data_IF_939639219314
#
_entry.id   IF_939639219314
#
_cell.length_a   1.000
_cell.length_b   1.000
_cell.length_c   1.000
_cell.angle_alpha   90.00
_cell.angle_beta   90.00
_cell.angle_gamma   90.00
#
_symmetry.space_group_name_H-M   'P 1'
#
loop_
_entity.id
_entity.type
_entity.pdbx_description
1 polymer ?
#
# COMPACT_ATOMS: atom_id res chain seq x y z
N UNK A 1 -7.10 8.34 31.18
CA UNK A 1 -6.95 7.42 29.90
C UNK A 1 -5.79 9.04 29.70
N UNK A 2 -4.93 8.35 28.89
CA UNK A 2 -3.48 9.38 28.84
C UNK A 2 -3.38 10.01 27.66
N UNK A 3 -2.60 11.09 27.63
CA UNK A 3 -2.55 11.93 26.31
C UNK A 3 -2.48 11.41 25.41
N UNK A 4 -1.70 9.81 25.21
CA UNK A 4 -1.61 8.81 23.83
C UNK A 4 -2.56 8.39 23.35
N UNK A 5 -3.51 7.58 24.19
CA UNK A 5 -4.76 7.06 23.73
C UNK A 5 -5.85 8.17 23.21
N UNK A 6 -5.69 9.39 23.26
CA UNK A 6 -6.66 10.95 22.82
C UNK A 6 -5.83 11.11 21.47
N UNK A 7 -4.62 10.71 21.03
CA UNK A 7 -3.77 10.79 19.65
C UNK A 7 -4.61 9.91 18.70
N UNK A 8 -4.37 8.78 19.28
CA UNK A 8 -4.82 7.34 18.86
C UNK A 8 -6.28 7.51 18.02
N UNK A 9 -7.21 8.25 18.54
CA UNK A 9 -8.89 8.91 18.39
C UNK A 9 -9.31 9.46 17.52
N UNK A 10 -7.85 10.27 16.60
CA UNK A 10 -8.15 10.78 15.44
C UNK A 10 -7.72 11.01 14.67
N UNK A 11 -6.79 9.34 14.34
CA UNK A 11 -6.23 9.08 12.92
C UNK A 11 -6.70 8.60 12.12
N UNK A 12 -7.67 7.05 12.44
CA UNK A 12 -8.66 6.71 11.00
C UNK A 12 -9.89 6.95 11.39
N UNK A 13 -10.66 7.76 10.89
CA UNK A 13 -11.95 8.72 10.64
C UNK A 13 -12.03 7.88 9.66
N UNK A 14 -13.49 6.96 9.97
CA UNK A 14 -14.13 6.40 8.80
C UNK A 14 -14.96 7.23 8.33
N UNK A 15 -15.11 7.89 6.96
CA UNK A 15 -15.62 8.43 6.17
C UNK A 15 -17.58 8.22 5.72
N UNK A 16 -18.12 8.89 5.73
CA UNK A 16 -19.58 7.92 4.99
C UNK A 16 -19.80 7.67 3.89
N UNK A 17 -18.71 8.10 2.97
CA UNK A 17 -18.39 7.41 1.70
C UNK A 17 -17.83 6.12 1.65
N UNK A 18 -16.91 5.99 2.42
CA UNK A 18 -15.98 4.94 2.34
C UNK A 18 -16.92 3.67 3.05
N UNK A 19 -17.90 4.34 3.79
CA UNK A 19 -19.30 3.22 3.94
C UNK A 19 -20.06 2.94 2.92
N UNK A 20 -20.34 3.51 2.40
CA UNK A 20 -21.34 3.15 1.21
C UNK A 20 -20.39 2.86 0.52
N UNK A 21 -19.10 2.78 0.22
CA UNK A 21 -18.32 2.37 -0.69
C UNK A 21 -18.37 0.87 -0.44
N UNK A 22 -17.89 0.82 0.65
CA UNK A 22 -17.80 -1.11 1.42
C UNK A 22 -19.21 -1.61 1.18
N UNK A 23 -20.06 -0.87 1.24
CA UNK A 23 -21.65 -1.40 0.82
C UNK A 23 -21.81 -2.24 -0.09
N UNK A 24 -21.69 -1.17 -1.36
CA UNK A 24 -21.65 -1.39 -2.77
C UNK A 24 -20.55 -2.62 -2.98
N UNK A 25 -19.76 -2.34 -2.98
CA UNK A 25 -18.42 -3.35 -3.27
C UNK A 25 -18.66 -5.15 -2.86
N UNK A 26 -18.91 -5.07 -1.40
CA UNK A 26 -19.06 -6.03 -0.61
C UNK A 26 -20.26 -7.14 0.00
N UNK A 27 -21.33 -6.62 -0.21
CA UNK A 27 -22.73 -6.85 0.36
C UNK A 27 -23.38 -7.93 -0.45
N UNK A 28 -22.65 -7.96 -1.84
CA UNK A 28 -23.00 -9.14 -3.27
C UNK A 28 -21.55 -10.10 -3.00
N UNK A 29 -20.97 -9.75 -2.39
CA UNK A 29 -19.50 -10.71 -2.69
C UNK A 29 -19.63 -12.43 -1.82
N UNK A 30 -20.89 -12.66 -2.39
CA UNK A 30 -21.21 -14.16 -2.07
C UNK A 30 -20.98 -14.96 -3.51
N UNK A 31 -21.05 -16.10 -3.45
CA UNK A 31 -21.24 -17.11 -4.83
C UNK A 31 -22.71 -17.10 -5.05
N UNK A 32 -22.47 -17.23 -6.90
CA UNK A 32 -24.28 -17.46 -7.66
C UNK A 32 -24.99 -18.49 -6.92
N UNK A 33 -24.12 -19.32 -7.23
CA UNK A 33 -24.75 -20.26 -6.62
C UNK A 33 -25.52 -20.93 -5.40
N UNK A 34 -25.36 -20.48 -4.15
CA UNK A 34 -25.90 -20.35 -3.29
C UNK A 34 -27.19 -20.07 -2.80
N UNK A 35 -27.68 -20.97 -1.33
CA UNK A 35 -29.19 -20.53 -1.55
C UNK A 35 -29.82 -19.03 -0.77
N UNK A 36 -30.82 -18.67 -1.32
CA UNK A 36 -31.28 -17.23 -0.65
C UNK A 36 -31.00 -17.02 0.66
N UNK A 37 -31.41 -18.05 1.66
CA UNK A 37 -31.18 -17.35 2.83
C UNK A 37 -29.31 -17.77 3.32
N UNK A 38 -28.66 -18.34 2.44
CA UNK A 38 -27.27 -17.95 2.85
C UNK A 38 -26.84 -16.42 2.51
N UNK A 39 -27.31 -15.91 1.12
CA UNK A 39 -26.70 -14.73 0.70
C UNK A 39 -27.72 -13.78 1.46
N UNK A 40 -29.22 -13.85 2.15
CA UNK A 40 -29.33 -12.71 3.10
C UNK A 40 -28.30 -13.04 4.59
N UNK A 41 -28.19 -14.41 5.05
CA UNK A 41 -27.49 -14.22 6.39
C UNK A 41 -26.09 -13.98 6.06
N UNK A 42 -25.52 -13.90 4.91
CA UNK A 42 -23.91 -12.83 4.49
C UNK A 42 -24.40 -11.57 4.48
N UNK A 43 -25.38 -11.02 4.27
CA UNK A 43 -25.70 -9.25 3.86
C UNK A 43 -25.80 -9.12 5.50
N UNK A 44 -26.31 -10.10 6.30
CA UNK A 44 -26.55 -9.07 7.30
C UNK A 44 -25.17 -8.97 8.11
N UNK A 45 -24.79 -9.90 8.20
CA UNK A 45 -23.43 -10.62 8.57
C UNK A 45 -22.32 -9.01 8.59
N UNK A 46 -22.28 -8.54 6.94
CA UNK A 46 -21.64 -8.21 6.73
C UNK A 46 -22.33 -6.37 7.02
N UNK A 47 -23.11 -5.72 7.01
CA UNK A 47 -24.20 -5.04 7.44
C UNK A 47 -23.89 -4.67 9.06
N UNK A 48 -23.45 -5.97 9.87
CA UNK A 48 -23.57 -5.98 11.06
C UNK A 48 -21.79 -5.35 11.46
N UNK A 49 -21.03 -5.97 10.91
CA UNK A 49 -19.10 -5.25 10.98
C UNK A 49 -18.99 -4.08 10.15
N UNK A 50 -19.81 -3.81 9.20
CA UNK A 50 -19.82 -2.07 9.05
C UNK A 50 -20.50 -1.22 10.26
N UNK A 51 -21.61 -1.40 10.35
CA UNK A 51 -22.33 -0.75 11.50
C UNK A 51 -21.64 -0.82 13.14
N UNK A 52 -20.58 -1.90 13.53
CA UNK A 52 -20.30 -2.18 14.51
C UNK A 52 -18.80 -1.81 15.13
N UNK A 53 -18.57 -1.00 13.68
CA UNK A 53 -17.36 -0.97 13.23
C UNK A 53 -16.75 0.22 14.11
N UNK A 54 -16.08 0.24 14.95
CA UNK A 54 -15.10 1.69 15.27
C UNK A 54 -15.40 3.13 14.82
N UNK A 55 -15.34 3.74 15.40
CA UNK A 55 -15.57 5.41 13.99
C UNK A 55 -13.62 5.62 13.70
N UNK A 56 -12.61 5.03 14.68
CA UNK A 56 -11.23 5.05 14.26
C UNK A 56 -10.66 3.75 13.69
N UNK A 57 -11.24 3.10 13.20
CA UNK A 57 -10.99 1.54 12.34
C UNK A 57 -10.67 2.67 10.57
N UNK A 58 -9.47 1.51 10.60
CA UNK A 58 -9.35 1.72 8.78
C UNK A 58 -10.27 0.94 7.99
N UNK A 59 -10.76 1.17 6.58
CA UNK A 59 -11.38 0.63 6.03
C UNK A 59 -10.96 -1.12 5.51
N UNK A 60 -9.40 -1.10 5.40
CA UNK A 60 -8.73 -2.33 5.26
C UNK A 60 -9.32 -3.23 6.41
N UNK A 61 -9.42 -2.83 7.74
CA UNK A 61 -9.70 -3.95 8.37
C UNK A 61 -11.04 -4.13 8.36
N UNK A 62 -11.77 -3.95 8.36
CA UNK A 62 -13.23 -3.97 7.90
C UNK A 62 -13.30 -4.92 6.86
N UNK A 63 -13.08 -4.67 6.01
CA UNK A 63 -12.69 -5.37 4.82
C UNK A 63 -11.60 -6.93 5.25
N UNK A 64 -10.92 -6.92 5.95
CA UNK A 64 -10.74 -8.20 6.64
C UNK A 64 -11.53 -8.76 6.79
N UNK A 65 -12.41 -8.48 8.02
CA UNK A 65 -13.45 -8.80 8.66
C UNK A 65 -14.49 -9.41 7.80
N UNK A 66 -14.73 -8.75 6.89
CA UNK A 66 -15.90 -9.11 6.05
C UNK A 66 -15.07 -10.45 5.04
N UNK A 67 -13.94 -10.47 4.28
CA UNK A 67 -13.86 -11.59 3.89
C UNK A 67 -13.30 -12.89 5.01
N UNK A 68 -13.11 -12.60 6.25
CA UNK A 68 -13.37 -13.74 7.05
C UNK A 68 -14.95 -13.80 7.14
N UNK A 69 -15.81 -13.68 6.72
CA UNK A 69 -17.03 -14.24 7.21
C UNK A 69 -17.41 -14.82 6.09
N UNK A 70 -17.01 -14.15 4.59
CA UNK A 70 -17.01 -15.03 3.47
C UNK A 70 -16.58 -16.31 3.73
N UNK A 71 -15.23 -16.33 4.06
CA UNK A 71 -14.79 -17.53 3.53
C UNK A 71 -15.06 -18.68 4.88
N UNK A 72 -15.58 -18.48 5.67
CA UNK A 72 -16.11 -18.79 6.93
C UNK A 72 -17.56 -19.38 6.23
N UNK A 73 -18.68 -19.19 5.73
CA UNK A 73 -19.34 -19.37 5.23
C UNK A 73 -19.16 -20.04 3.72
N UNK A 74 -18.22 -19.53 3.02
CA UNK A 74 -18.57 -19.89 1.43
C UNK A 74 -16.83 -20.33 1.15
N UNK A 75 -16.31 -20.59 1.76
CA UNK A 75 -15.07 -21.28 1.59
C UNK A 75 -13.91 -20.39 1.18
N UNK A 76 -12.56 -20.59 0.81
CA UNK A 76 -12.06 -19.98 0.21
C UNK A 76 -12.03 -19.12 -1.03
N UNK A 77 -11.84 -17.63 -1.16
CA UNK A 77 -11.57 -16.79 -1.86
C UNK A 77 -10.47 -17.15 -3.05
N UNK A 78 -10.41 -16.37 -4.31
CA UNK A 78 -9.57 -15.89 -5.26
C UNK A 78 -7.88 -15.96 -4.73
N UNK A 79 -7.63 -17.48 -5.35
CA UNK A 79 -5.65 -17.44 -4.74
C UNK A 79 -4.90 -16.92 -5.79
N UNK A 80 -4.05 -15.87 -5.00
CA UNK A 80 -3.60 -14.60 -6.03
C UNK A 80 -2.21 -14.84 -6.13
N UNK A 81 -1.94 -16.28 -5.77
CA UNK A 81 -0.65 -16.84 -5.88
C UNK A 81 0.21 -17.36 -7.17
N UNK A 82 -0.80 -17.24 -7.95
CA UNK A 82 -0.10 -17.61 -9.71
C UNK A 82 -0.13 -16.23 -10.20
N UNK A 83 -1.36 -15.58 -9.48
CA UNK A 83 -1.28 -13.87 -10.13
C UNK A 83 0.04 -12.72 -9.61
N UNK A 84 0.53 -13.19 -8.22
CA UNK A 84 1.72 -12.41 -7.43
C UNK A 84 3.03 -13.27 -8.44
N UNK A 85 3.11 -14.34 -8.92
CA UNK A 85 4.23 -15.04 -9.77
C UNK A 85 3.81 -14.20 -10.71
N UNK A 86 3.25 -14.11 -11.33
CA UNK A 86 3.09 -13.93 -12.78
C UNK A 86 3.33 -12.12 -13.17
N UNK A 87 2.87 -11.33 -12.09
CA UNK A 87 3.52 -9.71 -12.45
C UNK A 87 4.46 -9.82 -11.68
N UNK A 88 5.21 -10.38 -10.97
CA UNK A 88 6.60 -10.32 -10.39
C UNK A 88 7.93 -10.75 -11.70
N UNK A 89 7.75 -11.61 -12.18
CA UNK A 89 8.51 -11.97 -13.59
C UNK A 89 7.97 -11.05 -14.47
N UNK A 90 7.07 -10.79 -15.11
CA UNK A 90 7.00 -9.63 -16.12
C UNK A 90 7.09 -8.45 -15.33
N UNK A 91 7.44 -7.60 -14.30
CA UNK A 91 8.19 -6.94 -14.10
C UNK A 91 9.42 -6.88 -13.86
N UNK A 92 10.24 -8.01 -13.28
CA UNK A 92 11.84 -8.59 -13.40
C UNK A 92 12.17 -8.19 -14.85
N UNK A 93 11.28 -8.99 -15.39
CA UNK A 93 11.77 -8.95 -17.38
C UNK A 93 12.40 -7.31 -17.33
N UNK A 94 11.64 -6.58 -16.89
CA UNK A 94 11.96 -5.16 -17.72
C UNK A 94 12.66 -4.83 -16.85
N UNK A 95 13.46 -5.48 -15.77
CA UNK A 95 14.41 -4.76 -14.54
C UNK A 95 15.78 -3.68 -14.85
N UNK A 96 16.27 -4.53 -15.89
CA UNK A 96 17.39 -4.10 -16.79
C UNK A 96 17.26 -2.78 -17.56
N UNK A 97 15.96 -2.78 -18.32
CA UNK A 97 15.42 -1.61 -18.86
C UNK A 97 15.23 -0.69 -17.84
N UNK A 98 14.47 -0.50 -17.10
CA UNK A 98 14.50 0.55 -15.84
C UNK A 98 15.15 0.79 -15.19
N UNK A 99 16.46 0.02 -14.53
CA UNK A 99 17.72 0.30 -14.55
C UNK A 99 18.79 1.48 -15.61
N UNK A 100 18.51 1.12 -16.57
CA UNK A 100 19.25 1.80 -17.46
C UNK A 100 18.06 3.28 -17.41
N UNK A 101 16.93 3.19 -17.68
CA UNK A 101 16.44 4.94 -17.56
C UNK A 101 16.19 5.62 -16.59
N UNK A 102 16.59 4.66 -15.17
CA UNK A 102 16.78 5.67 -14.32
C UNK A 102 18.50 6.32 -14.17
N UNK A 103 18.95 5.39 -14.69
CA UNK A 103 20.32 5.88 -14.69
C UNK A 103 20.86 7.14 -15.32
N UNK A 104 19.92 7.37 -16.85
CA UNK A 104 19.95 8.25 -17.71
C UNK A 104 19.26 9.41 -17.43
N UNK A 105 18.47 9.59 -16.04
CA UNK A 105 17.56 10.57 -16.26
C UNK A 105 18.35 11.39 -15.75
N UNK A 106 17.76 12.75 -15.81
CA UNK A 106 18.63 14.47 -14.90
C UNK A 106 18.35 14.08 -13.45
N UNK A 107 17.31 13.63 -13.12
CA UNK A 107 17.30 12.91 -11.48
C UNK A 107 17.00 11.73 -11.42
N UNK A 108 17.90 10.68 -10.56
CA UNK A 108 17.68 8.80 -11.13
C UNK A 108 16.58 8.80 -9.84
N UNK A 109 16.62 9.13 -8.94
CA UNK A 109 15.49 9.34 -7.56
C UNK A 109 14.52 9.42 -8.21
N UNK A 110 14.77 10.42 -8.46
CA UNK A 110 12.80 11.51 -9.29
C UNK A 110 12.65 10.13 -10.12
N UNK A 111 13.12 9.69 -10.85
CA UNK A 111 12.90 9.32 -12.35
C UNK A 111 12.25 7.61 -11.47
N UNK A 112 13.03 6.96 -10.54
CA UNK A 112 12.62 5.50 -9.77
C UNK A 112 11.46 5.66 -8.93
N UNK A 113 10.98 7.14 -8.51
CA UNK A 113 10.23 7.21 -7.85
C UNK A 113 8.78 7.71 -8.58
N UNK A 114 8.96 7.65 -9.88
CA UNK A 114 8.02 8.07 -10.72
C UNK A 114 7.52 6.73 -11.53
N UNK A 115 8.70 5.41 -11.73
CA UNK A 115 8.41 4.53 -11.69
C UNK A 115 7.55 3.88 -11.10
N UNK A 116 8.18 4.00 -9.39
CA UNK A 116 7.24 2.98 -8.19
C UNK A 116 6.08 3.54 -8.30
N UNK A 117 5.16 4.75 -8.38
CA UNK A 117 4.49 5.54 -8.09
C UNK A 117 3.70 4.70 -9.27
N UNK A 118 3.96 4.67 -10.91
CA UNK A 118 3.26 3.57 -11.70
C UNK A 118 2.72 2.47 -10.93
N UNK A 119 4.06 1.43 -10.78
CA UNK A 119 3.66 0.23 -10.62
C UNK A 119 2.46 0.03 -9.69
N UNK A 120 1.84 0.73 -9.05
CA UNK A 120 1.05 1.00 -7.59
C UNK A 120 -0.32 0.73 -8.59
N UNK A 121 -0.47 0.88 -10.06
CA UNK A 121 -1.42 0.33 -11.31
C UNK A 121 -1.83 -1.10 -10.62
N UNK A 122 -0.83 -1.67 -10.45
CA UNK A 122 -0.95 -3.61 -10.64
C UNK A 122 -1.64 -3.84 -8.81
N UNK A 123 -2.97 -3.40 -8.57
CA UNK A 123 -3.55 -3.54 -7.77
C UNK A 123 -4.85 -4.83 -7.93
N UNK A 124 -5.24 -5.57 -7.43
CA UNK A 124 -6.48 -6.66 -7.65
C UNK A 124 -7.10 -6.38 -6.76
N UNK A 125 -6.79 -5.56 -5.37
CA UNK A 125 -7.83 -5.23 -4.44
C UNK A 125 -8.86 -4.26 -5.40
N UNK A 126 -8.37 -2.89 -5.81
CA UNK A 126 -8.59 -1.84 -6.19
C UNK A 126 -9.71 -2.17 -7.65
N UNK A 127 -8.67 -3.03 -8.92
CA UNK A 127 -8.75 -3.57 -10.08
C UNK A 127 -9.45 -4.92 -10.39
N UNK A 128 -10.80 -4.79 -11.10
CA UNK A 128 -11.20 -6.43 -11.46
C UNK A 128 -10.37 -7.22 -12.74
N UNK A 129 -9.74 -6.49 -12.98
CA UNK A 129 -8.34 -6.71 -13.70
C UNK A 129 -7.43 -6.06 -13.99
N UNK A 130 -6.09 -6.21 -14.49
CA UNK A 130 -4.69 -5.64 -14.28
C UNK A 130 -4.75 -5.39 -16.02
N UNK A 131 -4.61 -4.78 -16.99
CA UNK A 131 -4.32 -4.57 -18.06
C UNK A 131 -2.47 -4.99 -18.49
N UNK A 132 -1.98 -5.69 -18.93
CA UNK A 132 -0.40 -5.33 -19.31
C UNK A 132 -0.35 -4.73 -20.19
N UNK A 133 -0.84 -4.39 -21.18
CA UNK A 133 -0.49 -3.49 -22.38
C UNK A 133 -1.09 -2.05 -21.69
N UNK A 134 -1.93 -1.48 -20.74
CA UNK A 134 -2.41 -0.54 -20.18
C UNK A 134 -0.78 0.09 -18.91
N UNK A 135 -0.81 -1.60 -18.60
CA UNK A 135 0.46 -1.10 -17.62
C UNK A 135 1.97 -0.89 -18.11
N UNK A 136 2.55 -1.36 -19.90
CA UNK A 136 3.22 -0.82 -20.21
C UNK A 136 3.09 0.58 -21.01
N UNK A 137 1.55 0.54 -21.27
CA UNK A 137 1.55 2.08 -21.87
C UNK A 137 1.90 3.32 -20.58
N UNK A 138 1.29 3.59 -19.67
CA UNK A 138 2.21 3.89 -18.33
C UNK A 138 2.97 3.91 -17.86
N UNK A 139 4.34 2.89 -17.81
CA UNK A 139 5.62 2.64 -17.67
C UNK A 139 6.27 3.72 -18.76
N UNK A 140 5.40 3.59 -19.74
CA UNK A 140 6.13 4.37 -21.29
C UNK A 140 6.09 6.03 -20.49
N UNK A 141 5.30 6.52 -19.76
CA UNK A 141 5.07 7.80 -19.77
C UNK A 141 5.36 7.79 -18.39
N UNK A 142 6.40 7.32 -17.51
CA UNK A 142 6.75 7.44 -16.30
C UNK A 142 7.20 9.00 -15.57
N UNK A 143 8.37 9.47 -16.70
CA UNK A 143 8.57 11.29 -17.05
C UNK A 143 7.71 11.74 -17.06
N UNK A 144 6.60 11.87 -17.26
CA UNK A 144 5.55 12.76 -17.05
C UNK A 144 4.59 12.67 -15.81
N UNK A 145 4.48 11.90 -15.36
CA UNK A 145 4.39 11.58 -13.60
C UNK A 145 4.61 12.84 -12.98
N UNK A 146 3.35 13.95 -12.41
CA UNK A 146 4.01 14.56 -11.57
C UNK A 146 4.43 14.66 -10.37
N UNK A 147 5.31 15.16 -9.91
CA UNK A 147 5.84 14.94 -8.64
C UNK A 147 5.54 16.29 -7.86
N UNK A 148 5.42 16.40 -6.24
CA UNK A 148 5.08 17.86 -6.02
C UNK A 148 6.56 17.58 -5.63
N UNK A 149 6.93 19.19 -6.15
CA UNK A 149 8.64 19.24 -6.16
C UNK A 149 8.92 19.53 -4.15
N UNK A 150 7.87 20.17 -3.66
CA UNK A 150 7.83 20.70 -2.31
C UNK A 150 7.75 19.39 -1.22
N UNK A 151 7.06 18.57 -1.60
CA UNK A 151 7.31 17.42 -0.71
C UNK A 151 8.30 16.82 -1.48
N UNK A 152 8.78 16.68 -2.38
CA UNK A 152 10.05 15.24 -2.94
C UNK A 152 11.49 16.57 -2.09
N UNK A 153 11.49 17.53 -2.41
CA UNK A 153 12.66 18.15 -1.89
C UNK A 153 12.69 17.93 -0.54
N UNK A 154 11.31 17.97 0.56
CA UNK A 154 11.31 17.09 1.66
C UNK A 154 11.84 16.15 2.10
N UNK A 155 11.45 15.33 0.68
CA UNK A 155 11.76 13.86 1.07
C UNK A 155 13.65 13.81 1.05
N UNK A 156 13.80 14.64 0.44
CA UNK A 156 15.92 14.95 -0.29
C UNK A 156 16.39 14.90 1.16
N UNK A 157 15.78 15.91 1.36
CA UNK A 157 16.34 16.71 3.07
C UNK A 157 16.20 15.22 4.13
N UNK A 158 15.09 14.62 4.51
CA UNK A 158 14.83 13.77 5.56
C UNK A 158 15.86 13.09 5.20
N UNK A 159 15.90 11.99 3.95
CA UNK A 159 16.62 11.07 3.63
C UNK A 159 18.11 11.49 3.60
N UNK A 160 18.69 12.63 3.33
CA UNK A 160 19.91 13.29 3.69
C UNK A 160 20.97 12.67 5.05
N UNK A 161 19.70 12.94 5.96
CA UNK A 161 20.29 13.03 8.01
C UNK A 161 19.55 11.94 8.07
N UNK A 162 18.73 11.13 7.92
CA UNK A 162 18.36 9.82 7.95
C UNK A 162 19.47 8.63 8.26
N UNK A 163 19.45 8.00 9.39
CA UNK A 163 20.36 6.78 9.25
C UNK A 163 19.46 5.30 9.34
N UNK A 164 17.93 5.93 9.51
CA UNK A 164 17.12 4.52 9.60
C UNK A 164 15.88 4.81 8.86
N UNK A 165 16.02 4.01 7.62
CA UNK A 165 14.39 4.43 6.73
C UNK A 165 13.57 2.83 6.64
N UNK A 166 12.63 2.90 6.81
CA UNK A 166 11.49 1.93 6.83
C UNK A 166 10.65 2.27 5.52
N UNK A 167 10.09 1.28 4.94
CA UNK A 167 9.61 1.06 3.30
C UNK A 167 8.78 -0.07 3.67
N UNK A 168 7.60 0.60 3.50
CA UNK A 168 5.97 -0.45 3.89
C UNK A 168 5.48 -1.18 1.83
N UNK A 169 5.88 -2.20 2.17
CA UNK A 169 5.58 -2.84 0.83
C UNK A 169 4.15 -3.10 0.31
N UNK A 170 3.52 -2.79 -0.60
CA UNK A 170 1.52 -2.88 -1.19
C UNK A 170 2.17 -4.29 -1.73
N UNK A 171 1.65 -4.40 -3.13
CA UNK A 171 1.58 -5.23 -4.14
C UNK A 171 2.55 -5.47 -4.99
N UNK A 172 2.48 -7.45 -5.10
CA UNK A 172 3.80 -7.84 -6.02
C UNK A 172 3.29 -7.23 -7.55
N UNK A 173 4.25 -7.34 -8.07
CA UNK A 173 4.81 -6.77 -9.39
C UNK A 173 5.34 -5.59 -9.31
N UNK A 174 4.87 -4.56 -8.64
CA UNK A 174 4.84 -3.43 -7.88
C UNK A 174 6.30 -3.30 -7.24
N UNK A 175 6.33 -3.87 -6.36
CA UNK A 175 8.00 -4.28 -6.02
C UNK A 175 8.79 -4.20 -6.34
N UNK A 176 8.91 -4.75 -7.73
CA UNK A 176 10.07 -4.44 -8.35
C UNK A 176 10.45 -3.46 -8.80
N UNK A 177 9.66 -1.99 -8.88
CA UNK A 177 10.12 -1.06 -9.35
C UNK A 177 10.44 0.09 -7.52
N UNK A 178 9.76 -0.71 -6.44
CA UNK A 178 9.87 -0.42 -5.28
C UNK A 178 11.70 -1.30 -4.31
N UNK A 179 12.18 -2.27 -5.49
CA UNK A 179 13.27 -2.16 -5.29
C UNK A 179 14.07 -1.45 -5.94
N UNK A 180 14.27 -0.94 -6.93
CA UNK A 180 14.66 0.06 -7.88
C UNK A 180 14.81 1.62 -7.13
N UNK A 181 13.80 1.94 -6.69
CA UNK A 181 13.74 3.09 -5.92
C UNK A 181 14.49 2.86 -4.40
N UNK A 182 14.40 2.16 -3.75
CA UNK A 182 15.02 2.09 -2.56
C UNK A 182 16.51 1.81 -3.08
N UNK A 183 17.17 1.20 -4.16
CA UNK A 183 18.57 0.68 -4.37
C UNK A 183 19.02 2.56 -4.72
N UNK A 184 18.11 3.34 -5.38
CA UNK A 184 18.97 4.75 -5.63
C UNK A 184 18.90 4.92 -4.32
N UNK A 185 17.69 5.14 -3.64
CA UNK A 185 17.96 5.72 -2.05
C UNK A 185 19.47 5.48 -1.94
N UNK A 186 19.79 4.50 -1.12
CA UNK A 186 20.87 3.33 -0.92
C UNK A 186 22.40 4.27 -1.43
N UNK A 187 22.38 4.37 -2.84
CA UNK A 187 23.07 4.65 -3.69
C UNK A 187 23.34 6.64 -3.36
N UNK A 188 22.34 7.50 -3.15
CA UNK A 188 22.66 8.29 -2.99
C UNK A 188 22.54 8.90 -1.43
N UNK A 189 22.29 8.07 -0.60
CA UNK A 189 22.76 7.91 0.80
C UNK A 189 23.15 7.04 1.46
N UNK A 190 24.04 6.45 1.32
CA UNK A 190 24.83 5.17 1.70
C UNK A 190 25.23 5.21 3.32
N UNK A 191 25.03 6.27 3.87
CA UNK A 191 24.18 6.29 5.54
C UNK A 191 22.97 5.23 5.81
N UNK A 192 21.90 5.48 5.33
CA UNK A 192 21.03 4.99 5.59
C UNK A 192 20.74 3.26 5.45
N UNK A 193 20.56 2.93 6.73
CA UNK A 193 19.95 1.14 6.95
C UNK A 193 18.52 1.31 6.29
N UNK A 194 18.05 0.02 5.60
CA UNK A 194 16.82 -0.04 5.52
C UNK A 194 16.28 -1.08 5.59
N UNK A 195 15.02 -0.87 5.93
CA UNK A 195 14.01 -2.02 6.53
C UNK A 195 12.48 -1.94 6.10
N UNK A 196 12.34 -3.19 5.07
CA UNK A 196 11.47 -3.29 4.15
C UNK A 196 10.53 -3.93 5.06
N UNK A 197 9.01 -3.63 5.04
CA UNK A 197 7.86 -4.36 5.83
C UNK A 197 7.03 -4.83 4.58
N UNK A 198 6.80 -6.32 5.05
CA UNK A 198 5.77 -6.89 3.73
C UNK A 198 4.44 -7.54 4.90
N UNK A 199 3.87 -7.88 4.30
CA UNK A 199 2.41 -8.67 4.85
C UNK A 199 2.73 -10.35 5.44
N UNK A 200 2.38 -10.24 6.58
CA UNK A 200 2.28 -11.12 7.71
C UNK A 200 1.89 -12.64 6.97
N UNK A 201 0.71 -12.51 6.26
CA UNK A 201 -0.26 -13.58 5.81
C UNK A 201 -0.62 -13.01 4.18
N UNK A 202 -0.86 -14.20 3.65
CA UNK A 202 -1.50 -13.87 2.29
C UNK A 202 -2.84 -13.08 2.43
N UNK A 203 -3.01 -11.84 1.50
CA UNK A 203 -3.82 -10.86 1.70
C UNK A 203 -3.78 -10.42 0.27
N UNK A 204 -4.87 -10.45 -0.75
CA UNK A 204 -5.00 -9.82 -2.16
C UNK A 204 -3.52 -10.61 -2.99
N UNK A 205 -3.17 -9.45 -3.45
CA UNK A 205 -1.64 -9.74 -4.43
C UNK A 205 -0.65 -8.82 -3.24
N UNK A 206 -0.98 -8.98 -2.25
CA UNK A 206 0.38 -8.33 -1.08
C UNK A 206 1.57 -8.80 -1.28
N UNK A 207 2.68 -8.26 -1.14
CA UNK A 207 3.71 -8.58 -0.65
C UNK A 207 3.78 -9.19 0.11
N UNK A 208 4.38 -10.65 0.28
CA UNK A 208 4.83 -11.56 1.55
C UNK A 208 6.45 -11.72 1.79
N UNK A 209 6.83 -12.09 2.66
CA UNK A 209 8.19 -12.72 2.53
C UNK A 209 9.06 -13.28 1.49
N UNK A 210 7.79 -14.47 1.32
CA UNK A 210 8.17 -15.64 -0.34
C UNK A 210 8.11 -14.61 -1.43
N UNK A 211 7.34 -13.45 -1.86
CA UNK A 211 7.64 -12.89 -2.54
C UNK A 211 9.00 -11.78 -2.33
N UNK A 212 8.82 -11.17 -1.65
CA UNK A 212 9.87 -10.29 -1.45
C UNK A 212 11.37 -11.20 -1.45
N UNK A 213 11.45 -12.34 -1.48
CA UNK A 213 12.52 -13.50 -1.80
C UNK A 213 12.43 -13.57 -3.43
N UNK A 214 11.65 -13.50 -3.96
CA UNK A 214 10.97 -13.59 -5.41
C UNK A 214 11.90 -12.86 -5.93
N UNK A 215 11.85 -11.33 -5.60
CA UNK A 215 12.45 -10.62 -6.40
C UNK A 215 13.51 -9.60 -5.80
N UNK A 216 14.05 -10.68 -5.26
CA UNK A 216 15.32 -10.26 -4.14
C UNK A 216 15.58 -8.90 -3.47
N UNK A 217 14.69 -8.71 -2.69
CA UNK A 217 14.29 -7.27 -1.90
C UNK A 217 15.34 -8.27 -0.48
N UNK A 218 15.60 -9.40 0.09
CA UNK A 218 16.48 -9.66 0.86
C UNK A 218 17.87 -9.04 0.65
N UNK A 219 18.51 -9.16 -0.63
CA UNK A 219 20.05 -8.62 -1.06
C UNK A 219 19.87 -7.59 -0.67
N UNK A 220 19.03 -6.50 -0.83
CA UNK A 220 19.06 -4.75 -0.50
C UNK A 220 18.99 -4.25 0.36
N UNK A 221 17.97 -5.02 1.19
CA UNK A 221 17.94 -4.78 2.96
C UNK A 221 17.23 -5.76 3.24
N UNK A 222 17.33 -5.27 4.88
CA UNK A 222 16.31 -5.86 6.11
C UNK A 222 14.77 -6.50 5.84
N UNK A 223 14.33 -7.50 5.49
CA UNK A 223 12.75 -7.39 5.05
C UNK A 223 12.34 -8.08 6.72
N UNK A 224 11.53 -7.91 7.01
CA UNK A 224 10.01 -7.99 8.12
C UNK A 224 8.88 -8.12 7.59
N UNK A 225 7.76 -8.82 8.55
CA UNK A 225 6.88 -8.70 8.25
C UNK A 225 5.79 -8.30 9.21
N UNK A 226 4.45 -7.79 8.84
CA UNK A 226 3.93 -6.74 9.94
C UNK A 226 2.88 -7.86 11.29
N UNK A 227 3.04 -8.96 10.81
CA UNK A 227 2.46 -10.02 11.54
C UNK A 227 0.88 -10.19 11.21
N UNK A 228 0.09 -9.50 10.38
CA UNK A 228 -1.04 -9.41 10.52
C UNK A 228 -1.56 -9.64 8.72
N UNK A 229 -2.72 -9.64 8.52
CA UNK A 229 -3.57 -10.11 7.60
C UNK A 229 -4.42 -8.55 6.67
N UNK A 230 -4.48 -7.60 7.55
CA UNK A 230 -5.16 -6.45 7.05
C UNK A 230 -4.48 -6.08 5.79
N UNK A 231 -4.95 -5.49 4.91
CA UNK A 231 -4.61 -4.94 3.87
C UNK A 231 -3.89 -3.34 4.03
N UNK A 232 -2.51 -3.04 4.08
CA UNK A 232 -1.57 -2.10 4.34
C UNK A 232 -0.94 -2.80 5.85
N UNK A 233 -1.12 -1.63 6.84
CA UNK A 233 -0.08 -2.00 8.14
C UNK A 233 -0.89 -1.32 9.53
N UNK A 234 -1.57 -2.06 9.78
CA UNK A 234 -2.24 -1.98 10.81
C UNK A 234 -1.92 -2.07 12.35
N UNK A 235 -1.69 -1.02 12.86
CA UNK A 235 -0.61 -0.37 13.91
C UNK A 235 -1.10 -1.32 15.23
N UNK A 236 -2.38 -1.17 15.52
CA UNK A 236 -2.63 -2.21 16.90
C UNK A 236 -2.25 -3.26 16.47
N UNK A 237 -2.35 -4.01 15.48
CA UNK A 237 -1.55 -6.04 15.65
C UNK A 237 -0.81 -5.65 15.08
N UNK A 238 0.48 -4.92 14.71
CA UNK A 238 1.87 -4.57 14.37
C UNK A 238 2.35 -6.18 15.34
N UNK A 239 3.17 -6.20 14.25
CA UNK A 239 4.56 -7.40 15.09
C UNK A 239 5.42 -6.63 15.79
N UNK A 240 6.05 -6.90 17.01
CA UNK A 240 6.82 -6.80 17.89
C UNK A 240 8.02 -6.11 16.92
N UNK A 241 8.76 -6.95 16.32
CA UNK A 241 9.99 -6.55 15.29
C UNK A 241 9.78 -5.21 14.42
N UNK A 242 8.41 -5.28 13.22
CA UNK A 242 8.21 -4.04 12.82
C UNK A 242 7.64 -2.73 13.54
N UNK A 243 7.25 -2.91 14.68
CA UNK A 243 6.61 -2.38 15.29
C UNK A 243 8.43 -1.41 15.87
N UNK A 244 9.61 -1.90 16.63
CA UNK A 244 10.38 -1.56 16.82
C UNK A 244 11.17 -0.92 15.62
N UNK A 245 11.48 -1.10 14.34
CA UNK A 245 11.68 -0.94 13.27
C UNK A 245 10.86 0.51 12.93
N UNK A 246 9.81 0.59 12.62
CA UNK A 246 9.02 1.66 12.67
C UNK A 246 9.35 2.99 13.95
N UNK A 247 9.24 2.12 14.81
CA UNK A 247 9.42 3.35 16.10
C UNK A 247 11.00 4.03 15.87
N UNK A 248 11.97 3.18 15.77
CA UNK A 248 13.40 3.74 15.30
C UNK A 248 13.88 4.38 13.82
N UNK A 249 12.70 4.40 13.08
CA UNK A 249 12.89 5.00 11.65
C UNK A 249 13.12 6.90 11.74
N UNK A 250 14.08 7.21 11.15
CA UNK A 250 13.92 8.61 11.20
C UNK A 250 13.10 9.22 10.44
N UNK A 251 12.90 8.43 8.60
CA UNK A 251 11.94 8.74 7.79
C UNK A 251 11.41 7.48 7.29
N UNK A 252 9.97 7.22 6.79
CA UNK A 252 8.90 6.15 6.24
C UNK A 252 8.69 6.16 4.92
N UNK A 253 8.53 5.34 4.54
CA UNK A 253 7.98 5.61 3.21
C UNK A 253 6.56 4.37 3.21
N UNK A 254 5.36 4.50 2.74
CA UNK A 254 4.45 3.89 2.53
C UNK A 254 3.75 3.31 1.21
N UNK A 255 3.71 2.12 0.66
CA UNK A 255 3.44 1.73 -0.89
C UNK A 255 1.43 2.02 -0.30
N UNK A 256 0.69 2.36 -1.50
CA UNK A 256 -0.63 1.64 -1.70
C UNK A 256 -1.63 2.69 -0.78
N UNK A 257 -3.05 2.45 -1.42
CA UNK A 257 -3.14 3.16 -0.45
C UNK A 257 -4.30 2.61 0.67
N UNK A 258 -3.83 1.39 0.83
CA UNK A 258 -4.21 0.91 2.21
C UNK A 258 -3.45 0.72 3.29
N UNK A 259 -2.17 1.35 3.09
CA UNK A 259 -0.82 1.48 3.92
C UNK A 259 -1.45 3.27 4.22
N UNK A 260 -1.75 3.59 3.41
CA UNK A 260 -2.25 5.35 3.95
C UNK A 260 -3.16 5.15 4.64
N UNK A 261 -4.66 4.20 4.56
CA UNK A 261 -5.52 4.69 5.32
C UNK A 261 -5.24 3.75 7.14
N UNK A 262 -3.96 3.07 6.99
CA UNK A 262 -3.62 2.28 8.45
C UNK A 262 -2.55 3.36 8.92
N UNK A 263 -1.71 3.60 8.36
CA UNK A 263 -0.51 4.67 8.56
C UNK A 263 -1.18 6.11 9.07
N UNK A 264 -1.53 6.91 8.13
CA UNK A 264 -1.94 8.07 8.38
C UNK A 264 -2.26 8.39 9.74
N UNK A 265 -1.70 9.74 10.31
CA UNK A 265 -1.88 10.21 11.86
C UNK A 265 -1.13 9.35 12.94
N UNK A 266 0.07 8.38 12.08
CA UNK A 266 0.75 7.67 13.08
C UNK A 266 1.58 8.47 13.80
N UNK A 267 1.65 10.03 13.58
CA UNK A 267 2.40 10.62 14.81
C UNK A 267 4.17 10.54 14.26
N UNK A 268 4.83 9.33 12.80
CA UNK A 268 6.10 9.56 12.69
C UNK A 268 6.11 10.17 11.59
N UNK A 269 7.11 10.27 10.93
CA UNK A 269 7.75 11.24 10.01
C UNK A 269 7.68 10.31 8.35
N UNK A 270 6.67 10.29 7.84
CA UNK A 270 6.08 8.90 6.74
C UNK A 270 5.98 9.84 5.75
N UNK A 271 6.03 9.28 4.33
CA UNK A 271 5.78 9.55 2.96
C UNK A 271 4.78 8.70 2.67
N UNK A 272 4.01 9.05 1.80
CA UNK A 272 2.82 8.03 1.43
C UNK A 272 2.88 8.09 -0.51
N UNK A 273 3.12 7.22 -1.38
CA UNK A 273 3.47 6.72 -2.37
C UNK A 273 2.41 5.92 -3.11
N UNK A 274 1.27 6.40 -3.83
CA UNK A 274 -0.32 5.35 -4.51
C UNK A 274 -0.25 6.31 -5.61
N UNK A 275 -1.35 5.42 -6.39
CA UNK A 275 -2.30 6.21 -7.22
C UNK A 275 -3.66 6.40 -6.70
N UNK A 276 -4.44 7.42 -6.55
CA UNK A 276 -5.52 8.30 -5.99
C UNK A 276 -6.94 6.55 -7.35
N UNK A 277 -7.05 5.83 -6.73
CA UNK A 277 -7.74 4.50 -7.37
C UNK A 277 -9.43 5.00 -7.48
N UNK A 278 -9.55 5.62 -5.95
CA UNK A 278 -11.03 5.96 -6.08
C UNK A 278 -11.41 7.38 -5.57
N UNK A 279 -12.23 7.90 -6.14
CA UNK A 279 -13.03 9.05 -6.19
C UNK A 279 -12.92 9.74 -4.88
N UNK A 280 -13.14 9.07 -3.79
CA UNK A 280 -13.04 9.47 -2.51
C UNK A 280 -12.26 10.38 -2.13
N UNK A 281 -10.76 9.16 -2.40
CA UNK A 281 -9.20 9.98 -2.57
C UNK A 281 -9.05 10.50 -3.58
N UNK A 282 -9.33 11.04 -4.69
CA UNK A 282 -9.19 11.77 -6.19
C UNK A 282 -9.88 13.33 -5.30
N UNK A 283 -11.09 13.45 -4.60
CA UNK A 283 -12.21 14.43 -4.01
C UNK A 283 -11.20 15.33 -2.91
N UNK A 284 -10.19 13.99 -1.89
CA UNK A 284 -9.53 14.27 -0.72
C UNK A 284 -8.43 15.04 -1.45
N UNK A 285 -7.76 14.97 -2.33
CA UNK A 285 -6.31 15.31 -2.90
C UNK A 285 -6.76 16.70 -4.33
N UNK A 286 -7.90 16.39 -4.58
CA UNK A 286 -8.33 17.34 -5.69
C UNK A 286 -7.27 17.08 -6.96
N UNK A 287 -7.24 15.89 -7.15
CA UNK A 287 -6.40 15.29 -8.47
C UNK A 287 -7.31 14.33 -8.93
N UNK A 288 -6.66 14.34 -10.73
CA UNK A 288 -7.98 12.91 -11.30
C UNK A 288 -7.80 11.86 -10.65
N UNK A 289 -8.50 10.59 -11.51
CA UNK A 289 -8.37 9.17 -11.11
C UNK A 289 -7.09 8.97 -12.03
N UNK A 290 -6.17 7.66 -11.10
CA UNK A 290 -5.00 7.27 -11.36
C UNK A 290 -3.51 8.58 -11.15
N UNK A 291 -4.20 9.34 -10.42
CA UNK A 291 -2.46 10.43 -10.12
C UNK A 291 -1.97 9.79 -9.31
N UNK A 292 -0.34 9.74 -9.56
CA UNK A 292 0.45 9.31 -9.19
C UNK A 292 0.78 10.77 -7.62
N UNK A 293 0.50 9.92 -6.61
CA UNK A 293 0.81 10.84 -5.38
C UNK A 293 1.71 10.40 -4.72
N UNK A 294 2.78 11.50 -3.89
CA UNK A 294 3.76 11.69 -3.37
C UNK A 294 2.88 12.44 -2.18
N UNK A 295 2.56 11.83 -1.26
CA UNK A 295 2.50 12.91 0.18
C UNK A 295 2.97 12.60 1.19
N UNK A 296 3.05 13.75 2.53
CA UNK A 296 3.89 13.88 3.55
C UNK A 296 2.49 13.66 4.31
N UNK A 297 3.07 13.37 5.42
CA UNK A 297 1.96 12.56 6.74
C UNK A 297 1.29 14.36 7.35
N UNK A 298 2.53 15.88 7.61
CA UNK A 298 1.76 16.56 7.74
C UNK A 298 1.11 17.25 7.30
N UNK A 299 0.91 17.36 5.34
CA UNK A 299 0.00 17.87 4.76
C UNK A 299 -1.33 16.90 4.60
N UNK A 300 -1.70 15.44 4.97
CA UNK A 300 -2.73 14.86 5.35
C UNK A 300 -3.51 15.84 6.13
N UNK A 301 -2.92 16.85 7.36
CA UNK A 301 -3.41 17.11 8.33
C UNK A 301 -4.56 18.23 8.20
N UNK A 302 -4.84 19.13 6.99
CA UNK A 302 -5.92 19.77 6.63
C UNK A 302 -6.63 19.25 5.61
N UNK A 303 -6.97 18.31 5.25
CA UNK A 303 -7.54 17.53 4.28
C UNK A 303 -8.78 16.66 4.84
#
# INVERSE_FOLDING_TARGET
>A
MTKETKKIQEIHRLRPECITCTCDKYLRKYPEDVPEEAKIDYMQRVMALIAEAPKTDAIPVIVRDIDKVRREMFGEADNYIRIKIHFNQIMMEKEEEFRRQIAEAEDPLKMALQLSMIGNYIDFGAMKNVDEKKLNQLLGTAKEQKVDEDTYSRLQQDLSKAERFVFFTDNCGEVVLDKLLIEEIKKRYPQISVSIVVRGAETLNDVTRMDAAQVGLGEIAYVVDNGNDVAGTWLPELSEEALARMESADVMMAKGQANFETLRCCGKNIYYLFLCKCHIFSDMFGVEPFSGMLVHERDTRNS
#
